data_IF_669229286153
#
_entry.id   IF_669229286153
#
_cell.length_a   1.000
_cell.length_b   1.000
_cell.length_c   1.000
_cell.angle_alpha   90.00
_cell.angle_beta   90.00
_cell.angle_gamma   90.00
#
_symmetry.space_group_name_H-M   'P 1'
#
loop_
_entity.id
_entity.type
_entity.pdbx_description
1 polymer ?
#
# COMPACT_ATOMS: atom_id res chain seq x y z
N UNK A 1 -28.26 -7.18 -53.21
CA UNK A 1 -27.88 -6.89 -51.91
C UNK A 1 -26.76 -7.12 -51.07
N UNK A 2 -26.25 -8.11 -50.75
CA UNK A 2 -25.48 -8.84 -49.81
C UNK A 2 -23.74 -8.05 -50.10
N UNK A 3 -24.04 -7.57 -50.90
CA UNK A 3 -22.38 -7.59 -51.06
C UNK A 3 -21.44 -6.23 -50.74
N UNK A 4 -22.65 -5.00 -50.26
CA UNK A 4 -22.43 -3.65 -49.75
C UNK A 4 -22.47 -3.68 -48.11
N UNK A 5 -23.15 -4.82 -47.87
CA UNK A 5 -22.71 -4.83 -45.95
C UNK A 5 -21.75 -5.50 -46.00
N UNK A 6 -20.99 -6.46 -47.04
CA UNK A 6 -19.72 -6.90 -46.97
C UNK A 6 -18.44 -5.65 -46.74
N UNK A 7 -18.05 -5.10 -47.67
CA UNK A 7 -17.50 -3.78 -48.10
C UNK A 7 -17.26 -2.78 -46.96
N UNK A 8 -18.53 -2.68 -46.57
CA UNK A 8 -18.86 -1.74 -45.38
C UNK A 8 -18.34 -2.37 -43.64
N UNK A 9 -18.39 -3.62 -43.74
CA UNK A 9 -17.47 -4.22 -42.78
C UNK A 9 -16.09 -4.47 -43.07
N UNK A 10 -15.56 -5.02 -44.53
CA UNK A 10 -14.15 -4.74 -44.37
C UNK A 10 -13.93 -3.45 -44.41
N UNK A 11 -14.01 -2.35 -44.57
CA UNK A 11 -13.42 -0.98 -44.69
C UNK A 11 -13.47 -0.82 -43.35
N UNK A 12 -14.35 -0.83 -42.13
CA UNK A 12 -14.26 -0.89 -41.07
C UNK A 12 -13.17 -1.56 -40.40
N UNK A 13 -12.82 -2.73 -40.87
CA UNK A 13 -11.84 -3.37 -40.64
C UNK A 13 -10.40 -2.98 -40.96
N UNK A 14 -10.12 -2.81 -41.72
CA UNK A 14 -9.04 -1.60 -42.73
C UNK A 14 -8.88 -0.55 -42.10
N UNK A 15 -9.69 0.20 -41.87
CA UNK A 15 -9.50 1.70 -41.48
C UNK A 15 -9.80 1.82 -39.93
N UNK A 16 -10.17 1.32 -39.00
CA UNK A 16 -10.54 1.01 -37.62
C UNK A 16 -9.86 0.51 -36.77
N UNK A 17 -10.77 -1.13 -36.77
CA UNK A 17 -10.02 -2.24 -36.51
C UNK A 17 -8.22 -2.54 -36.60
N UNK A 18 -7.89 -2.41 -37.70
CA UNK A 18 -6.45 -2.59 -38.42
C UNK A 18 -5.71 -1.75 -37.36
N UNK A 19 -5.58 -0.18 -37.43
CA UNK A 19 -4.81 0.87 -36.83
C UNK A 19 -4.42 0.38 -35.21
N UNK A 20 -5.95 0.31 -34.84
CA UNK A 20 -6.39 0.39 -33.53
C UNK A 20 -5.71 -0.65 -32.79
N UNK A 21 -5.47 -2.04 -33.43
CA UNK A 21 -5.12 -3.66 -33.09
C UNK A 21 -3.52 -3.25 -33.28
N UNK A 22 -3.22 -2.41 -34.25
CA UNK A 22 -1.89 -2.67 -34.20
C UNK A 22 -1.31 -1.23 -33.20
N UNK A 23 -1.77 -0.20 -32.99
CA UNK A 23 -1.20 0.54 -32.03
C UNK A 23 -1.70 0.07 -30.58
N UNK A 24 -1.58 -1.33 -30.26
CA UNK A 24 -1.77 -2.30 -28.86
C UNK A 24 -2.89 -1.72 -28.26
N UNK A 25 -4.00 -1.14 -28.73
CA UNK A 25 -5.31 -0.86 -27.98
C UNK A 25 -6.16 -1.77 -27.28
N UNK A 26 -6.03 -3.15 -27.43
CA UNK A 26 -6.28 -4.05 -26.90
C UNK A 26 -5.45 -4.27 -25.42
N UNK A 27 -4.08 -4.28 -25.84
CA UNK A 27 -3.03 -4.14 -24.64
C UNK A 27 -3.29 -3.46 -24.20
N UNK A 28 -3.34 -2.42 -24.42
CA UNK A 28 -3.98 -0.80 -23.15
C UNK A 28 -4.91 -1.12 -22.58
N UNK A 29 -6.16 -1.34 -23.41
CA UNK A 29 -7.49 -1.96 -22.15
C UNK A 29 -7.11 -3.34 -21.54
N UNK A 30 -6.55 -4.39 -21.70
CA UNK A 30 -6.19 -5.37 -20.72
C UNK A 30 -5.51 -5.00 -19.75
N UNK A 31 -4.36 -4.23 -20.17
CA UNK A 31 -3.83 -3.86 -18.93
C UNK A 31 -4.76 -2.41 -18.10
N UNK A 32 -5.61 -1.68 -18.29
CA UNK A 32 -6.30 -1.25 -17.46
C UNK A 32 -7.49 -1.74 -17.11
N UNK A 33 -7.92 -2.64 -17.37
CA UNK A 33 -8.44 -3.99 -16.78
C UNK A 33 -7.92 -4.59 -15.35
N UNK A 34 -6.17 -5.21 -15.48
CA UNK A 34 -5.96 -5.60 -14.57
C UNK A 34 -5.01 -4.57 -13.96
N UNK A 35 -4.59 -3.28 -14.23
CA UNK A 35 -4.29 -2.38 -13.39
C UNK A 35 -5.04 -2.55 -12.12
N UNK A 36 -6.67 -2.21 -12.88
CA UNK A 36 -7.73 -1.73 -11.87
C UNK A 36 -7.66 -2.59 -11.28
N UNK A 37 -7.85 -3.86 -11.42
CA UNK A 37 -7.79 -5.58 -10.22
C UNK A 37 -6.88 -5.47 -9.87
N UNK A 38 -5.46 -5.36 -9.56
CA UNK A 38 -4.72 -4.80 -8.67
C UNK A 38 -5.02 -3.54 -7.96
N UNK A 39 -5.57 -2.50 -8.24
CA UNK A 39 -5.91 -1.32 -7.64
C UNK A 39 -6.71 -1.57 -6.71
N UNK A 40 -7.64 -2.36 -6.86
CA UNK A 40 -9.13 -2.81 -6.14
C UNK A 40 -8.49 -4.05 -5.22
N UNK A 41 -7.24 -4.65 -5.32
CA UNK A 41 -7.35 -5.56 -4.47
C UNK A 41 -6.33 -4.50 -3.76
N UNK A 42 -5.38 -4.02 -3.44
CA UNK A 42 -4.61 -3.49 -3.15
C UNK A 42 -5.09 -2.28 -1.73
N UNK A 43 -6.67 -1.62 -2.41
CA UNK A 43 -7.76 -1.48 -1.42
C UNK A 43 -8.62 -2.13 -0.97
N UNK A 44 -8.55 -3.10 -0.87
CA UNK A 44 -8.74 -4.42 0.08
C UNK A 44 -8.28 -4.64 1.37
N UNK A 45 -9.08 -4.38 2.38
CA UNK A 45 -8.18 -4.65 3.96
C UNK A 45 -7.98 -5.86 3.96
N UNK A 46 -6.56 -5.82 4.39
CA UNK A 46 -6.58 -7.23 5.24
C UNK A 46 -6.77 -8.02 6.15
N UNK A 47 -7.11 -8.91 5.94
CA UNK A 47 -7.50 -10.09 7.14
C UNK A 47 -6.76 -10.39 8.44
N UNK A 48 -7.85 -9.66 9.75
CA UNK A 48 -7.25 -9.43 10.52
C UNK A 48 -6.18 -10.66 11.52
N UNK A 49 -6.99 -11.81 10.76
CA UNK A 49 -6.40 -12.86 11.59
C UNK A 49 -4.78 -13.52 11.13
N UNK A 50 -4.84 -13.80 9.85
CA UNK A 50 -4.09 -14.20 9.40
C UNK A 50 -2.50 -13.08 8.87
N UNK A 51 -3.37 -11.75 8.62
CA UNK A 51 -2.45 -10.75 7.82
C UNK A 51 -1.68 -11.11 6.77
N UNK A 52 -1.89 -12.24 6.08
CA UNK A 52 -1.65 -12.53 4.74
C UNK A 52 -1.95 -12.37 3.70
N UNK A 53 -3.78 -13.02 3.95
CA UNK A 53 -4.61 -12.62 2.67
C UNK A 53 -5.12 -11.28 2.61
N UNK A 54 -6.43 -10.92 1.69
CA UNK A 54 -7.42 -10.15 1.57
C UNK A 54 -8.57 -10.17 1.64
N UNK A 55 -9.35 -9.42 2.27
CA UNK A 55 -10.71 -9.45 2.61
C UNK A 55 -11.74 -9.44 0.94
N UNK A 56 -12.10 -10.40 0.14
CA UNK A 56 -12.60 -10.22 -0.88
C UNK A 56 -14.08 -10.62 -0.49
N UNK A 57 -15.33 -10.03 -1.37
CA UNK A 57 -16.18 -10.60 -1.67
C UNK A 57 -16.36 -11.98 -3.34
N UNK A 58 -16.77 -13.02 -2.85
CA UNK A 58 -16.86 -14.27 -3.47
C UNK A 58 -17.87 -13.54 -5.13
N UNK A 59 -16.74 -13.87 -6.12
CA UNK A 59 -18.21 -13.58 -7.17
C UNK A 59 -19.48 -14.65 -7.37
N UNK A 60 -19.59 -15.49 -6.92
CA UNK A 60 -21.15 -15.78 -6.85
C UNK A 60 -21.97 -15.01 -5.88
N UNK A 61 -21.93 -13.88 -5.43
CA UNK A 61 -22.33 -13.22 -4.31
C UNK A 61 -23.50 -12.86 -5.44
N UNK A 62 -24.32 -13.08 -5.16
CA UNK A 62 -25.41 -11.95 -5.57
C UNK A 62 -26.08 -10.78 -5.42
N UNK A 63 -26.18 -9.88 -6.51
CA UNK A 63 -26.39 -8.32 -6.19
C UNK A 63 -27.94 -8.28 -5.55
N UNK A 64 -27.98 -7.90 -4.30
CA UNK A 64 -29.07 -7.36 -3.30
C UNK A 64 -28.47 -5.89 -2.18
N UNK A 65 -28.86 -5.04 -2.68
CA UNK A 65 -28.64 -3.80 -1.85
C UNK A 65 -29.03 -3.96 -0.64
N UNK A 66 -29.87 -4.64 -0.03
CA UNK A 66 -29.53 -5.26 1.65
C UNK A 66 -29.37 -6.30 2.27
N UNK A 67 -28.42 -6.94 1.57
CA UNK A 67 -28.20 -8.41 1.68
C UNK A 67 -26.74 -7.92 2.54
N UNK A 68 -26.07 -8.98 3.81
CA UNK A 68 -25.45 -8.97 4.03
C UNK A 68 -24.28 -9.93 3.54
N UNK A 69 -23.22 -9.42 3.09
CA UNK A 69 -22.61 -10.59 2.56
C UNK A 69 -21.01 -11.25 2.88
N UNK A 70 -21.29 -12.21 3.14
CA UNK A 70 -19.79 -13.20 3.49
C UNK A 70 -18.63 -12.87 2.88
N UNK A 71 -17.75 -11.64 3.57
CA UNK A 71 -16.71 -11.06 2.98
C UNK A 71 -15.11 -12.18 3.68
N UNK A 72 -15.01 -12.48 2.67
CA UNK A 72 -13.97 -14.03 2.80
C UNK A 72 -12.60 -13.96 3.06
N UNK A 73 -11.79 -14.36 3.71
CA UNK A 73 -10.01 -14.21 3.42
C UNK A 73 -9.84 -14.85 2.37
N UNK A 74 -8.97 -14.46 1.26
CA UNK A 74 -8.34 -15.25 -0.27
C UNK A 74 -7.48 -15.93 0.57
N UNK A 75 -6.63 -15.87 1.71
CA UNK A 75 -5.52 -16.87 2.11
C UNK A 75 -6.73 -17.88 3.02
N UNK A 76 -7.56 -18.13 2.44
CA UNK A 76 -8.84 -19.44 3.33
C UNK A 76 -8.45 -19.61 5.14
N UNK A 77 -8.21 -18.51 5.31
CA UNK A 77 -7.87 -18.72 7.13
C UNK A 77 -9.16 -18.99 8.01
N UNK A 78 -10.27 -19.61 7.47
CA UNK A 78 -11.48 -19.58 7.84
C UNK A 78 -12.39 -18.30 8.10
N UNK A 79 -11.47 -17.05 8.43
CA UNK A 79 -12.05 -16.01 8.61
C UNK A 79 -13.18 -15.02 7.92
N UNK A 80 -14.19 -15.21 8.43
CA UNK A 80 -15.45 -14.25 7.34
C UNK A 80 -16.25 -13.18 8.01
N UNK A 81 -16.34 -12.03 7.42
CA UNK A 81 -17.17 -11.25 7.89
C UNK A 81 -18.89 -10.86 7.73
N UNK A 82 -19.67 -11.02 7.93
CA UNK A 82 -20.91 -10.58 7.02
C UNK A 82 -21.28 -9.09 7.37
N UNK A 83 -21.46 -8.22 5.79
CA UNK A 83 -20.95 -6.73 6.09
C UNK A 83 -21.54 -6.76 4.58
N UNK A 84 -22.04 -4.81 4.59
CA UNK A 84 -22.94 -4.66 3.21
C UNK A 84 -22.41 -4.44 2.32
N UNK A 85 -22.25 -4.47 0.81
CA UNK A 85 -21.92 -4.37 -0.24
C UNK A 85 -20.59 -2.86 -0.75
N UNK A 86 -20.96 -2.77 1.31
CA UNK A 86 -19.87 -1.21 0.56
C UNK A 86 -18.31 -1.39 1.05
N UNK A 87 -17.24 -1.51 0.65
CA UNK A 87 -15.90 -1.64 0.70
C UNK A 87 -15.21 -0.81 1.80
N UNK A 88 -16.27 0.75 2.18
CA UNK A 88 -15.73 2.13 3.33
C UNK A 88 -16.17 1.14 4.69
N UNK A 89 -17.28 0.50 4.68
CA UNK A 89 -18.10 0.31 6.16
C UNK A 89 -16.97 -1.05 6.70
N UNK A 90 -16.60 -2.43 5.17
CA UNK A 90 -16.12 -3.30 5.63
C UNK A 90 -14.32 -3.05 6.31
N UNK A 91 -13.92 -1.66 5.44
CA UNK A 91 -12.63 -1.51 5.78
C UNK A 91 -12.56 -0.97 7.59
N UNK A 92 -13.94 0.25 8.01
CA UNK A 92 -13.73 0.09 9.62
C UNK A 92 -13.89 -1.17 10.11
N UNK A 93 -14.98 -2.39 10.02
CA UNK A 93 -15.14 -3.31 10.62
C UNK A 93 -13.50 -3.89 10.97
N UNK A 94 -13.08 -4.28 9.92
CA UNK A 94 -11.54 -4.84 10.12
C UNK A 94 -10.43 -4.23 10.61
N UNK A 95 -10.63 -2.74 9.90
CA UNK A 95 -9.48 -2.15 10.81
C UNK A 95 -9.45 -1.85 12.32
N UNK A 96 -10.66 -1.84 12.77
CA UNK A 96 -11.41 -1.53 14.39
C UNK A 96 -11.04 -3.43 15.06
N UNK A 97 -11.28 -4.21 14.41
CA UNK A 97 -10.82 -6.16 14.35
C UNK A 97 -9.22 -5.74 14.83
N UNK A 98 -8.97 -5.07 13.91
CA UNK A 98 -6.95 -5.55 13.68
C UNK A 98 -6.26 -4.70 14.59
N UNK A 99 -6.98 -3.28 15.08
CA UNK A 99 -6.65 -2.52 16.29
C UNK A 99 -6.60 -3.30 17.42
N UNK A 100 -7.70 -3.79 17.84
CA UNK A 100 -8.11 -4.66 19.03
C UNK A 100 -7.35 -5.67 18.98
N UNK A 101 -7.06 -6.43 17.88
CA UNK A 101 -6.06 -7.66 18.33
C UNK A 101 -4.55 -6.49 18.14
N UNK A 102 -4.45 -5.72 17.50
CA UNK A 102 -3.14 -5.28 18.08
C UNK A 102 -2.84 -5.34 19.11
N UNK A 103 -3.93 -4.19 19.80
CA UNK A 103 -3.56 -4.04 21.12
C UNK A 103 -3.61 -5.07 22.44
N UNK A 104 -4.32 -6.21 22.10
CA UNK A 104 -4.23 -7.32 22.80
C UNK A 104 -2.86 -7.77 22.41
N UNK A 105 -2.52 -8.12 21.39
CA UNK A 105 -1.07 -8.61 21.10
C UNK A 105 -0.18 -8.02 21.88
N UNK A 106 -0.32 -6.63 21.92
CA UNK A 106 0.78 -6.14 22.68
C UNK A 106 0.73 -6.02 23.95
N UNK A 107 -0.67 -6.02 24.76
CA UNK A 107 -0.50 -6.38 26.08
C UNK A 107 0.01 -7.45 26.65
N UNK A 108 -0.37 -8.38 25.99
CA UNK A 108 0.45 -10.09 26.63
C UNK A 108 1.78 -9.79 26.34
N UNK A 109 2.44 -8.99 25.91
CA UNK A 109 3.98 -8.44 26.15
C UNK A 109 4.46 -7.85 26.87
N UNK A 110 5.33 -8.68 27.81
CA UNK A 110 6.09 -8.07 28.92
C UNK A 110 7.12 -6.65 28.47
N UNK A 111 6.68 -5.85 29.51
CA UNK A 111 8.01 -4.62 29.54
C UNK A 111 9.34 -4.93 29.10
N UNK A 112 9.99 -6.08 29.02
CA UNK A 112 11.50 -5.76 28.35
C UNK A 112 11.35 -6.78 26.99
N UNK A 113 10.38 -7.39 26.81
CA UNK A 113 10.01 -7.32 24.74
C UNK A 113 9.89 -6.44 24.23
N UNK A 114 8.97 -5.52 24.52
CA UNK A 114 8.10 -4.38 24.07
C UNK A 114 9.68 -3.59 24.21
N UNK A 115 10.68 -3.54 25.31
CA UNK A 115 11.93 -2.73 25.25
C UNK A 115 12.88 -3.03 23.67
N UNK A 116 12.59 -4.37 24.14
CA UNK A 116 13.41 -4.91 22.72
C UNK A 116 12.56 -4.56 21.16
N UNK A 117 11.45 -4.70 21.31
CA UNK A 117 10.78 -4.36 20.10
C UNK A 117 11.17 -3.17 19.35
N UNK A 118 11.30 -1.71 20.62
CA UNK A 118 10.89 -0.50 20.26
C UNK A 118 12.74 -0.35 19.63
N UNK A 119 13.48 -1.05 20.67
CA UNK A 119 15.16 -0.66 20.26
C UNK A 119 15.58 -1.54 19.13
N UNK A 120 14.88 -2.94 18.27
CA UNK A 120 15.00 -3.08 17.25
C UNK A 120 14.39 -2.12 15.91
N UNK A 121 13.11 -1.22 16.14
CA UNK A 121 12.48 -0.25 15.16
C UNK A 121 13.34 0.82 15.19
N UNK A 122 13.96 1.51 16.51
CA UNK A 122 14.92 2.53 16.38
C UNK A 122 15.79 2.02 15.52
N UNK A 123 17.00 1.03 15.98
CA UNK A 123 17.87 0.50 15.05
C UNK A 123 17.71 0.36 13.52
N UNK A 124 16.65 -0.14 12.98
CA UNK A 124 15.87 0.17 11.34
C UNK A 124 16.25 1.84 11.15
N UNK A 125 15.28 2.37 12.06
CA UNK A 125 15.28 3.79 11.58
C UNK A 125 16.72 4.42 11.32
N UNK A 126 17.41 4.31 12.11
CA UNK A 126 19.03 4.77 12.43
C UNK A 126 19.32 4.25 10.99
N UNK A 127 19.30 3.11 11.08
CA UNK A 127 20.63 2.40 9.50
C UNK A 127 19.34 3.08 8.11
N UNK A 128 18.46 3.22 7.84
CA UNK A 128 17.67 4.31 6.89
C UNK A 128 18.38 5.49 6.82
N UNK A 129 18.77 6.08 7.97
CA UNK A 129 19.04 7.40 8.67
C UNK A 129 20.63 7.80 7.55
N UNK A 130 21.37 6.41 7.99
CA UNK A 130 22.78 6.15 7.90
C UNK A 130 22.66 6.11 5.82
N UNK A 131 21.46 5.38 5.43
CA UNK A 131 21.86 4.85 3.99
C UNK A 131 21.31 6.61 3.45
N UNK A 132 20.74 6.99 4.00
CA UNK A 132 20.39 8.47 3.67
C UNK A 132 21.24 9.55 3.39
N UNK A 133 22.43 9.37 4.19
CA UNK A 133 23.70 10.20 4.72
C UNK A 133 24.46 9.78 3.51
N UNK A 134 24.90 8.49 3.47
CA UNK A 134 25.65 8.06 2.73
C UNK A 134 25.47 8.37 1.09
N UNK A 135 24.09 8.08 0.37
CA UNK A 135 23.35 8.39 -0.36
C UNK A 135 23.22 10.03 -1.10
N UNK A 136 23.76 10.61 -0.12
CA UNK A 136 23.45 12.04 0.08
C UNK A 136 24.91 12.54 -0.06
N UNK A 137 25.99 12.19 0.41
CA UNK A 137 27.01 12.32 0.15
C UNK A 137 27.68 11.66 -1.08
N UNK A 138 27.18 10.82 -1.58
CA UNK A 138 27.02 9.93 -3.35
C UNK A 138 26.72 11.57 -4.22
N UNK A 139 25.45 12.00 -3.92
CA UNK A 139 25.18 12.69 -4.83
C UNK A 139 25.92 13.81 -4.98
N UNK A 140 26.32 14.61 -3.57
CA UNK A 140 27.48 15.57 -3.79
C UNK A 140 28.76 15.09 -4.17
N UNK A 141 29.45 13.86 -4.45
CA UNK A 141 30.56 13.71 -5.00
C UNK A 141 30.44 13.50 -6.67
N UNK A 142 28.91 13.16 -7.08
CA UNK A 142 28.83 13.21 -7.87
C UNK A 142 29.08 14.60 -8.72
N UNK A 143 28.04 15.43 -8.04
CA UNK A 143 28.06 16.51 -8.98
C UNK A 143 29.10 17.50 -9.03
N UNK A 144 30.52 16.97 -7.35
CA UNK A 144 31.37 17.50 -7.68
C UNK A 144 32.34 16.95 -8.86
N UNK A 145 32.43 15.49 -9.30
CA UNK A 145 32.82 15.14 -10.36
C UNK A 145 32.27 15.54 -11.59
N UNK A 146 31.30 16.45 -12.14
CA UNK A 146 30.33 16.47 -13.09
C UNK A 146 29.62 16.01 -13.78
N UNK A 147 29.15 14.91 -12.59
CA UNK A 147 28.40 13.47 -13.41
C UNK A 147 26.86 14.45 -13.94
N UNK A 148 26.10 13.30 -15.02
CA UNK A 148 25.19 14.21 -15.66
C UNK A 148 24.12 14.05 -14.74
N UNK A 149 23.04 15.01 -14.77
CA UNK A 149 21.85 15.63 -13.65
C UNK A 149 21.25 14.55 -13.55
N UNK A 150 20.72 13.91 -14.62
CA UNK A 150 20.14 12.22 -14.36
C UNK A 150 20.45 11.66 -13.49
N UNK A 151 21.89 11.08 -13.50
CA UNK A 151 22.21 10.17 -11.98
C UNK A 151 22.04 11.20 -10.89
N UNK A 152 22.64 12.14 -11.12
CA UNK A 152 22.52 12.82 -9.60
C UNK A 152 20.88 12.83 -9.11
N UNK A 153 19.80 12.46 -9.64
CA UNK A 153 19.07 12.93 -9.39
C UNK A 153 18.20 11.62 -9.16
N UNK A 154 18.77 10.86 -9.96
CA UNK A 154 18.34 8.89 -9.18
C UNK A 154 18.96 8.86 -7.77
N UNK A 155 20.02 9.26 -7.70
CA UNK A 155 20.48 9.02 -6.14
C UNK A 155 19.81 9.44 -5.29
N UNK A 156 19.13 11.40 -5.71
CA UNK A 156 18.57 12.10 -4.12
C UNK A 156 17.04 11.42 -4.21
N UNK A 157 16.46 10.79 -5.79
CA UNK A 157 15.77 9.92 -5.64
C UNK A 157 15.62 8.92 -4.07
N UNK A 158 16.43 8.30 -4.13
CA UNK A 158 16.90 7.16 -3.14
C UNK A 158 17.02 8.36 -1.63
N UNK A 159 17.06 9.10 -1.83
CA UNK A 159 17.01 9.92 -0.15
C UNK A 159 15.41 9.74 0.42
N UNK A 160 14.65 10.21 -1.07
CA UNK A 160 13.47 10.22 0.00
C UNK A 160 12.87 9.06 0.07
N UNK A 161 13.28 8.03 -0.61
CA UNK A 161 12.51 6.78 -0.30
C UNK A 161 13.21 6.16 0.94
N UNK A 162 14.32 6.31 1.26
CA UNK A 162 15.23 6.09 2.62
C UNK A 162 14.63 6.53 3.75
N UNK A 163 14.42 8.17 3.24
CA UNK A 163 13.73 8.69 4.81
C UNK A 163 12.23 8.81 5.50
N UNK A 164 11.69 8.20 4.18
CA UNK A 164 10.13 7.93 4.50
C UNK A 164 10.23 6.45 4.88
N UNK A 165 11.34 5.72 4.43
CA UNK A 165 10.80 4.54 5.83
C UNK A 165 11.39 5.07 7.10
N UNK A 166 12.40 5.96 7.00
CA UNK A 166 13.29 6.44 8.49
C UNK A 166 12.09 6.68 9.44
N UNK A 167 11.25 7.52 8.46
CA UNK A 167 10.55 7.90 9.52
C UNK A 167 8.98 6.65 9.77
N UNK A 168 9.37 6.42 8.94
CA UNK A 168 8.22 5.08 9.26
C UNK A 168 8.27 4.33 10.65
N UNK A 169 9.69 4.22 10.53
CA UNK A 169 10.45 3.23 11.58
C UNK A 169 10.81 4.09 12.97
N UNK A 170 11.08 4.99 12.87
CA UNK A 170 11.03 6.10 13.93
C UNK A 170 9.16 6.43 14.55
N UNK A 171 8.19 6.30 14.03
CA UNK A 171 7.18 6.76 14.19
C UNK A 171 6.24 5.14 14.64
N UNK A 172 6.73 4.36 14.34
CA UNK A 172 6.25 2.80 15.06
C UNK A 172 7.16 2.47 16.39
N UNK A 173 8.48 2.93 16.56
CA UNK A 173 9.03 2.79 17.81
C UNK A 173 8.49 4.57 18.57
N UNK A 174 8.16 5.38 17.96
CA UNK A 174 7.03 6.09 19.22
C UNK A 174 5.94 5.48 19.98
N UNK A 175 5.13 5.35 18.59
CA UNK A 175 3.29 4.43 18.99
C UNK A 175 3.90 3.45 20.05
N UNK A 176 5.10 2.74 20.41
CA UNK A 176 5.21 1.69 21.31
C UNK A 176 5.28 2.15 22.39
N UNK A 177 5.97 3.37 22.46
CA UNK A 177 6.48 4.10 23.94
C UNK A 177 5.27 4.89 24.39
N UNK A 178 4.57 5.44 23.45
CA UNK A 178 3.32 6.28 24.25
C UNK A 178 2.23 5.11 24.72
N UNK A 179 1.95 3.87 23.60
CA UNK A 179 0.63 3.31 23.59
C UNK A 179 0.04 4.15 22.60
N UNK A 180 0.05 4.82 21.88
CA UNK A 180 -0.95 5.46 21.33
C UNK A 180 -1.12 4.48 19.78
N UNK A 181 -0.81 3.46 19.36
CA UNK A 181 -1.36 2.41 18.42
C UNK A 181 -2.97 2.71 18.06
N UNK A 182 -2.94 2.72 16.57
CA UNK A 182 -4.52 3.25 16.28
C UNK A 182 -5.21 4.29 16.25
N UNK A 183 -4.33 5.54 17.17
CA UNK A 183 -5.21 7.01 17.43
C UNK A 183 -5.40 7.47 16.04
N UNK A 184 -6.27 8.03 15.79
CA UNK A 184 -6.68 9.03 14.52
C UNK A 184 -5.70 10.19 14.94
N UNK A 185 -5.00 11.09 13.87
CA UNK A 185 -4.46 12.41 13.90
C UNK A 185 -2.73 11.96 14.68
N UNK A 186 -2.68 10.86 15.36
CA UNK A 186 -1.43 10.96 16.08
C UNK A 186 -0.30 10.89 14.98
N UNK A 187 0.03 10.79 13.98
CA UNK A 187 0.72 10.74 13.07
C UNK A 187 1.46 12.13 12.73
N UNK A 188 -0.31 13.19 12.53
CA UNK A 188 0.24 14.96 12.67
C UNK A 188 0.83 15.21 13.54
N UNK A 189 0.63 14.98 15.09
CA UNK A 189 0.93 15.49 16.14
C UNK A 189 2.72 14.91 15.77
N UNK A 190 2.87 13.92 15.80
CA UNK A 190 4.19 12.78 15.65
C UNK A 190 5.43 13.81 14.85
N UNK A 191 4.92 14.45 13.72
CA UNK A 191 5.57 15.25 12.73
C UNK A 191 5.48 16.65 12.73
N UNK A 192 4.20 17.18 13.84
CA UNK A 192 4.36 18.83 13.94
C UNK A 192 5.22 18.90 15.50
N UNK A 193 5.42 18.00 16.21
CA UNK A 193 6.16 17.84 17.35
C UNK A 193 8.19 17.63 16.84
N UNK A 194 7.95 17.47 15.64
CA UNK A 194 9.56 16.83 15.59
C UNK A 194 10.12 15.65 16.03
N UNK A 195 8.86 14.48 16.55
CA UNK A 195 9.78 13.61 17.15
C UNK A 195 10.54 12.55 16.81
N UNK A 196 10.60 12.65 15.06
CA UNK A 196 11.44 11.92 14.58
C UNK A 196 12.56 12.42 14.90
N UNK A 197 13.11 13.40 15.11
CA UNK A 197 14.67 13.95 15.68
C UNK A 197 14.64 13.79 16.92
N UNK A 198 13.49 14.72 17.67
CA UNK A 198 14.11 14.19 18.90
C UNK A 198 13.54 12.87 19.81
N UNK A 199 14.48 12.74 20.25
CA UNK A 199 14.94 10.83 21.57
C UNK A 199 13.63 11.83 22.21
N UNK A 200 12.29 10.73 21.91
CA UNK A 200 11.86 10.88 23.24
C UNK A 200 12.22 10.32 24.53
N UNK A 201 13.05 11.00 25.47
CA UNK A 201 13.14 10.37 26.69
C UNK A 201 11.97 10.09 27.25
#
# INVERSE_FOLDING_TARGET
MKFISGAKRAAKFTLVDMPLSILGWRQLKANHGFISDLWHTLRNPRCPECSRGVMHLPADAQSDDKALYGWECSAKCGFGVFAPNDQTEIRRIVEARIAERGKQRLAFLGDPERNKLISSHLWKSRAYWAVVLLAFLMAAWLLAMGAPMVVVLSVLSLTLAASSNAIRWSYRAWQMRTGTLFVPGAFSRYVRDMLWIRRVQ
#
